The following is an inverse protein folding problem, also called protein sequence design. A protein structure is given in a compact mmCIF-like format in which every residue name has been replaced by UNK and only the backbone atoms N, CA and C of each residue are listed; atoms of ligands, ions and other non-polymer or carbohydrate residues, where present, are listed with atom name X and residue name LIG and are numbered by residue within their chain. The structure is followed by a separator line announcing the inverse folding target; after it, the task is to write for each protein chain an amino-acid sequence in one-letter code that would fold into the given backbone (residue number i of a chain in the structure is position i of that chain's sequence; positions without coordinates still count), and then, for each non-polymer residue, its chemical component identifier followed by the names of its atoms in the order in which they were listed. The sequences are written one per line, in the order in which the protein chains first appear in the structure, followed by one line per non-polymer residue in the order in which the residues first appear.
data_IF_638807139521
#
_entry.id   IF_638807139521
#
_cell.length_a   1.000
_cell.length_b   1.000
_cell.length_c   1.000
_cell.angle_alpha   90.00
_cell.angle_beta   90.00
_cell.angle_gamma   90.00
#
_symmetry.space_group_name_H-M   'P 1'
#
loop_
_entity.id
_entity.type
_entity.pdbx_description
1 polymer ?
#
# COMPACT_ATOMS: atom_id res chain seq x y z
N UNK A 1 3.41 25.86 3.19
CA UNK A 1 3.89 25.05 4.70
C UNK A 1 2.26 25.93 5.19
N UNK A 2 1.23 26.26 4.66
CA UNK A 2 0.27 26.49 5.19
C UNK A 2 -1.21 25.56 5.29
N UNK A 3 -1.06 24.28 5.24
CA UNK A 3 -2.10 23.22 5.41
C UNK A 3 -2.18 22.60 7.02
N UNK A 4 -1.21 22.89 7.88
CA UNK A 4 -1.16 22.67 9.80
C UNK A 4 -2.50 23.70 10.12
N UNK A 5 -2.39 24.87 9.90
CA UNK A 5 -3.25 25.77 10.67
C UNK A 5 -5.02 24.71 10.62
N UNK A 6 -5.19 25.37 9.40
CA UNK A 6 -6.68 24.65 9.06
C UNK A 6 -7.76 23.32 9.90
N UNK A 7 -6.25 22.14 9.68
CA UNK A 7 -6.59 20.97 10.26
C UNK A 7 -6.73 21.07 11.50
N UNK A 8 -5.39 22.06 12.36
CA UNK A 8 -5.90 21.65 13.96
C UNK A 8 -7.11 22.76 13.96
N UNK A 9 -7.67 23.60 13.66
CA UNK A 9 -9.28 24.34 13.75
C UNK A 9 -10.24 23.60 13.52
N UNK A 10 -10.48 22.85 12.49
CA UNK A 10 -11.27 21.81 12.50
C UNK A 10 -11.27 21.00 13.10
N UNK A 11 -10.17 20.27 13.87
CA UNK A 11 -10.01 19.26 15.21
C UNK A 11 -10.59 19.99 16.29
N UNK A 12 -10.35 21.01 16.53
CA UNK A 12 -10.87 21.75 17.82
C UNK A 12 -12.07 21.64 17.57
N UNK A 13 -13.27 22.13 16.69
CA UNK A 13 -14.33 22.90 16.02
C UNK A 13 -15.17 21.19 16.09
N UNK A 14 -14.60 20.07 15.76
CA UNK A 14 -15.14 18.78 15.90
C UNK A 14 -15.12 17.95 17.54
N UNK A 15 -14.07 18.30 18.74
CA UNK A 15 -13.55 18.37 19.62
C UNK A 15 -15.16 18.76 20.46
N UNK A 16 -15.40 20.13 20.03
CA UNK A 16 -16.25 21.41 20.71
C UNK A 16 -17.87 20.97 20.30
N UNK A 17 -18.26 19.78 19.54
CA UNK A 17 -19.26 19.24 19.48
C UNK A 17 -19.58 18.53 20.30
N UNK A 18 -20.68 18.73 21.08
CA UNK A 18 -21.77 17.84 21.69
C UNK A 18 -21.98 17.00 21.18
N UNK A 19 -21.35 15.64 21.11
CA UNK A 19 -22.02 14.62 20.74
C UNK A 19 -23.03 13.95 21.46
N UNK A 20 -23.78 14.31 21.93
CA UNK A 20 -24.99 13.72 23.37
C UNK A 20 -25.81 12.40 22.08
N UNK A 21 -25.67 11.38 22.41
CA UNK A 21 -26.34 10.40 21.20
C UNK A 21 -27.52 9.45 22.11
N UNK A 22 -28.60 8.93 21.74
CA UNK A 22 -29.04 7.65 22.07
C UNK A 22 -28.90 6.84 21.20
N UNK A 23 -27.74 6.83 20.23
CA UNK A 23 -27.29 6.26 18.86
C UNK A 23 -25.47 5.70 19.88
N UNK A 24 -24.85 4.82 19.73
CA UNK A 24 -23.56 4.80 20.18
C UNK A 24 -22.44 5.33 19.18
N UNK A 25 -21.38 5.91 19.68
CA UNK A 25 -20.28 6.09 18.74
C UNK A 25 -19.53 4.83 18.32
N UNK A 26 -18.71 5.11 17.67
CA UNK A 26 -18.12 4.38 16.93
C UNK A 26 -16.55 3.90 17.64
N UNK A 27 -16.75 2.54 18.05
CA UNK A 27 -15.42 2.31 18.90
C UNK A 27 -14.17 2.85 18.37
N UNK A 28 -13.34 3.65 19.20
CA UNK A 28 -12.51 4.92 18.69
C UNK A 28 -12.57 6.04 17.59
N UNK A 29 -13.72 6.66 17.60
CA UNK A 29 -14.24 7.81 17.29
C UNK A 29 -15.45 8.10 17.72
N UNK A 30 -15.47 9.92 17.48
CA UNK A 30 -16.82 10.61 17.97
C UNK A 30 -18.23 10.28 16.71
N UNK A 31 -17.55 9.81 15.88
CA UNK A 31 -18.62 9.46 14.66
C UNK A 31 -19.71 8.40 15.00
N UNK A 32 -20.57 8.46 14.66
CA UNK A 32 -21.73 7.38 14.63
C UNK A 32 -21.89 7.26 12.96
N UNK A 33 -21.74 5.99 12.79
CA UNK A 33 -21.62 5.27 11.02
C UNK A 33 -22.82 4.95 10.74
N UNK A 34 -23.30 5.38 9.41
CA UNK A 34 -24.58 5.51 8.38
C UNK A 34 -25.15 4.28 8.82
N UNK A 35 -24.57 2.98 8.42
CA UNK A 35 -24.60 1.73 8.53
C UNK A 35 -25.56 1.62 9.92
N UNK A 36 -25.08 2.18 10.32
CA UNK A 36 -25.87 1.30 12.50
C UNK A 36 -26.73 2.60 12.63
N UNK A 37 -27.16 3.72 11.45
CA UNK A 37 -28.39 4.10 11.34
C UNK A 37 -29.53 3.26 10.63
N UNK A 38 -29.15 3.26 9.16
CA UNK A 38 -30.19 3.22 8.13
C UNK A 38 -30.02 1.48 8.48
N UNK A 39 -29.41 1.03 8.21
CA UNK A 39 -29.01 -0.70 8.22
C UNK A 39 -29.78 -1.39 9.42
N UNK A 40 -30.20 -0.52 9.95
CA UNK A 40 -31.37 -1.40 11.38
C UNK A 40 -32.58 -1.78 10.52
N UNK A 41 -33.35 -3.25 11.04
CA UNK A 41 -34.14 -3.80 10.40
C UNK A 41 -35.47 -2.86 10.05
N UNK A 42 -35.27 -1.91 11.26
CA UNK A 42 -36.84 -0.36 10.87
C UNK A 42 -36.32 0.83 9.87
N UNK A 43 -34.84 0.38 9.27
CA UNK A 43 -34.37 1.38 8.32
C UNK A 43 -33.76 2.90 9.25
N UNK A 44 -33.87 2.74 10.76
CA UNK A 44 -33.46 3.99 11.41
C UNK A 44 -34.53 4.83 11.89
N UNK A 45 -36.00 4.12 11.84
CA UNK A 45 -36.82 4.77 12.51
C UNK A 45 -37.08 4.82 13.89
N UNK A 46 -36.84 3.99 14.58
CA UNK A 46 -37.20 4.14 16.44
C UNK A 46 -36.27 4.49 16.62
N UNK A 47 -35.11 5.55 16.34
CA UNK A 47 -33.88 6.49 16.51
C UNK A 47 -34.80 7.90 16.74
N UNK A 48 -35.78 8.28 16.02
CA UNK A 48 -36.79 9.47 15.68
C UNK A 48 -37.08 10.40 17.06
N UNK A 49 -36.48 11.58 17.17
CA UNK A 49 -37.05 12.78 17.80
C UNK A 49 -37.99 13.48 17.23
N UNK A 50 -39.08 14.08 18.19
CA UNK A 50 -40.13 14.68 17.56
C UNK A 50 -39.19 16.13 17.45
N UNK A 51 -39.76 16.61 16.46
CA UNK A 51 -39.67 18.47 15.69
C UNK A 51 -40.37 18.51 14.27
N UNK A 52 -40.67 19.96 14.14
CA UNK A 52 -41.57 20.17 12.82
C UNK A 52 -40.75 21.30 12.06
N UNK A 53 -40.31 21.42 10.44
CA UNK A 53 -40.21 22.64 9.83
C UNK A 53 -40.15 22.14 8.61
N UNK A 54 -39.94 22.78 7.50
CA UNK A 54 -39.55 22.52 6.18
C UNK A 54 -38.33 23.23 5.43
N UNK A 55 -37.61 22.29 4.60
CA UNK A 55 -36.35 22.66 5.00
C UNK A 55 -35.68 21.89 3.60
N UNK A 56 -34.46 21.88 3.10
CA UNK A 56 -33.29 21.88 2.22
C UNK A 56 -32.53 20.46 2.19
N UNK A 57 -32.36 19.53 1.11
CA UNK A 57 -31.86 18.49 0.63
C UNK A 57 -30.83 18.16 0.89
N UNK A 58 -29.45 17.55 1.63
CA UNK A 58 -28.55 17.24 0.90
C UNK A 58 -28.17 15.55 1.66
N UNK A 59 -27.60 14.89 0.58
CA UNK A 59 -26.67 13.71 0.88
C UNK A 59 -25.59 13.40 1.61
N UNK A 60 -25.52 12.62 2.70
CA UNK A 60 -24.22 12.30 3.00
C UNK A 60 -24.25 10.68 3.00
N UNK A 61 -23.02 10.21 2.31
CA UNK A 61 -22.27 9.18 2.30
C UNK A 61 -20.74 9.30 3.24
N UNK A 62 -20.67 8.05 4.06
CA UNK A 62 -19.71 8.18 4.90
C UNK A 62 -18.40 6.78 4.77
N UNK A 63 -18.93 6.10 3.36
CA UNK A 63 -18.57 4.77 2.92
C UNK A 63 -18.80 4.01 3.86
N UNK A 64 -19.43 3.31 4.74
CA UNK A 64 -19.29 2.58 5.08
C UNK A 64 -20.89 1.51 4.78
N UNK A 65 -21.71 1.65 3.92
CA UNK A 65 -22.61 1.13 3.23
C UNK A 65 -23.02 2.15 1.95
N UNK A 66 -23.59 0.91 1.07
CA UNK A 66 -24.12 1.75 -0.36
C UNK A 66 -25.27 3.26 0.24
N UNK A 67 -26.14 2.63 1.01
CA UNK A 67 -27.07 4.05 1.20
C UNK A 67 -26.74 5.11 1.89
N UNK A 68 -27.31 6.22 1.68
CA UNK A 68 -26.73 7.84 1.78
C UNK A 68 -27.87 7.93 3.04
N UNK A 69 -27.48 8.60 3.99
CA UNK A 69 -28.45 9.32 4.96
C UNK A 69 -28.83 10.95 4.31
N UNK A 70 -30.19 11.34 4.19
CA UNK A 70 -30.61 12.43 4.11
C UNK A 70 -30.32 13.02 5.06
N UNK A 71 -29.96 13.89 4.82
CA UNK A 71 -29.30 15.40 5.64
C UNK A 71 -30.03 16.23 5.15
N UNK A 72 -31.27 17.15 6.45
CA UNK A 72 -31.44 18.50 6.47
C UNK A 72 -31.56 19.94 6.78
N UNK A 73 -31.03 20.76 6.56
CA UNK A 73 -30.42 22.00 7.13
C UNK A 73 -31.66 22.89 7.10
N UNK A 74 -31.84 23.95 7.89
CA UNK A 74 -32.65 25.14 8.19
C UNK A 74 -31.23 25.89 7.35
N UNK A 75 -32.26 27.07 6.63
CA UNK A 75 -31.21 28.47 6.43
C UNK A 75 -30.62 29.11 7.36
N UNK A 76 -30.71 28.79 8.65
CA UNK A 76 -29.92 29.97 9.30
C UNK A 76 -28.98 29.12 10.19
N UNK A 77 -28.50 27.80 9.67
CA UNK A 77 -27.86 26.94 10.60
C UNK A 77 -26.34 27.22 9.51
N UNK A 78 -26.29 26.81 7.92
CA UNK A 78 -25.04 27.44 7.78
C UNK A 78 -24.88 28.04 5.91
N UNK A 79 -24.11 28.52 5.80
CA UNK A 79 -24.48 29.15 3.95
C UNK A 79 -23.93 27.74 3.27
N UNK A 80 -25.08 27.04 2.41
CA UNK A 80 -24.90 25.91 1.54
C UNK A 80 -24.38 26.32 0.40
N UNK A 81 -23.70 27.24 -0.43
CA UNK A 81 -23.26 27.33 -1.68
C UNK A 81 -21.85 26.90 -1.23
N UNK A 82 -21.37 26.56 0.41
CA UNK A 82 -19.90 25.81 0.55
C UNK A 82 -20.13 24.46 0.58
N UNK A 83 -21.28 23.79 1.08
CA UNK A 83 -21.77 22.81 1.37
C UNK A 83 -22.42 21.90 -0.03
N UNK A 84 -23.08 21.99 -1.09
CA UNK A 84 -23.31 21.73 -1.89
C UNK A 84 -22.42 20.96 -3.00
N UNK A 85 -21.36 21.34 -2.98
CA UNK A 85 -20.40 20.59 -3.72
C UNK A 85 -19.87 19.08 -3.84
N UNK A 86 -20.19 17.98 -4.17
CA UNK A 86 -19.91 16.48 -4.35
C UNK A 86 -18.77 16.24 -3.79
N UNK A 87 -18.32 15.71 -2.84
CA UNK A 87 -17.69 15.61 -2.59
C UNK A 87 -16.60 16.11 -0.84
N UNK A 88 -17.89 17.36 -0.96
CA UNK A 88 -17.53 17.99 0.32
C UNK A 88 -17.60 17.34 1.59
N UNK A 89 -16.07 17.61 2.83
CA UNK A 89 -16.41 16.80 3.33
C UNK A 89 -16.97 17.42 4.91
N UNK A 90 -17.87 17.24 5.59
CA UNK A 90 -18.44 17.77 6.97
C UNK A 90 -18.82 16.95 7.97
N UNK A 91 -18.68 17.32 9.30
CA UNK A 91 -19.24 16.47 10.34
C UNK A 91 -20.65 17.41 10.74
N UNK A 92 -21.72 16.90 11.08
CA UNK A 92 -22.78 17.10 10.85
C UNK A 92 -23.23 16.40 12.42
N UNK A 93 -23.86 17.80 13.28
CA UNK A 93 -24.59 17.24 14.48
C UNK A 93 -26.11 17.53 14.68
N UNK A 94 -27.13 16.77 15.18
CA UNK A 94 -28.69 17.43 15.03
C UNK A 94 -29.61 15.95 15.52
N UNK A 95 -30.45 15.82 14.72
CA UNK A 95 -31.55 15.25 15.33
C UNK A 95 -32.07 14.10 14.42
N UNK A 96 -32.59 13.13 14.73
CA UNK A 96 -33.15 12.35 13.56
C UNK A 96 -34.18 12.09 13.82
N UNK A 97 -35.06 12.02 12.60
CA UNK A 97 -36.58 11.80 12.57
C UNK A 97 -37.49 10.83 11.61
N UNK A 98 -38.05 10.29 11.38
CA UNK A 98 -39.18 10.05 10.41
C UNK A 98 -39.39 11.17 9.59
N UNK A 99 -39.10 10.93 8.21
CA UNK A 99 -39.51 11.66 6.94
C UNK A 99 -41.16 11.80 6.86
N UNK A 100 -41.81 13.22 6.43
CA UNK A 100 -43.53 13.08 6.11
C UNK A 100 -43.62 11.63 5.46
N UNK A 101 -45.27 11.40 5.61
CA UNK A 101 -45.96 10.36 4.90
C UNK A 101 -45.91 11.12 3.45
N UNK A 102 -45.75 9.42 2.71
CA UNK A 102 -45.56 9.59 1.29
C UNK A 102 -43.62 9.50 0.71
N UNK A 103 -42.69 9.69 1.88
CA UNK A 103 -41.69 9.82 1.12
C UNK A 103 -40.56 8.50 1.52
N UNK A 104 -39.30 8.09 0.39
CA UNK A 104 -38.72 7.10 0.12
C UNK A 104 -38.18 6.53 1.15
N UNK A 105 -37.53 7.79 1.73
CA UNK A 105 -36.11 7.57 2.95
C UNK A 105 -37.24 6.93 4.03
N UNK A 106 -36.49 6.44 4.75
CA UNK A 106 -37.30 5.83 6.35
C UNK A 106 -37.00 6.41 7.57
N UNK A 107 -35.86 7.36 7.10
CA UNK A 107 -35.19 8.46 8.41
C UNK A 107 -34.24 9.42 7.81
N UNK A 108 -34.24 10.37 8.11
CA UNK A 108 -33.59 11.85 7.93
C UNK A 108 -32.89 12.24 8.76
N UNK A 109 -32.01 13.04 9.13
CA UNK A 109 -31.11 13.79 10.00
C UNK A 109 -31.65 15.57 9.78
N UNK A 110 -32.13 15.99 10.88
CA UNK A 110 -32.43 17.29 11.52
C UNK A 110 -31.17 18.07 11.60
N UNK A 111 -29.98 18.82 10.96
CA UNK A 111 -29.16 18.93 11.48
C UNK A 111 -28.81 20.48 12.23
N UNK A 112 -28.44 20.61 13.41
CA UNK A 112 -28.55 21.78 14.58
C UNK A 112 -27.26 22.52 14.21
N UNK A 113 -26.46 21.54 13.52
CA UNK A 113 -24.66 22.27 13.86
C UNK A 113 -23.50 21.29 12.56
N UNK A 114 -23.20 22.34 11.72
CA UNK A 114 -22.68 21.85 10.97
C UNK A 114 -21.09 22.07 11.00
N UNK A 115 -19.77 21.60 10.97
CA UNK A 115 -18.58 21.83 10.62
C UNK A 115 -17.92 21.60 9.41
N UNK A 116 -18.11 22.36 8.04
CA UNK A 116 -17.29 22.18 7.07
C UNK A 116 -15.31 22.22 7.29
N UNK A 117 -15.49 20.96 6.61
CA UNK A 117 -13.65 20.45 7.29
C UNK A 117 -12.76 20.72 6.02
N UNK A 118 -13.46 20.33 4.64
CA UNK A 118 -12.35 20.73 3.44
C UNK A 118 -13.34 21.29 2.07
N UNK A 119 -12.96 22.55 1.34
CA UNK A 119 -13.61 22.48 0.02
C UNK A 119 -13.06 21.33 -0.81
N UNK A 120 -14.00 20.83 -1.96
CA UNK A 120 -13.56 20.37 -2.63
C UNK A 120 -13.55 20.98 -4.19
N UNK A 121 -12.03 20.87 -4.90
CA UNK A 121 -11.99 21.14 -6.36
C UNK A 121 -12.52 19.95 -6.81
N UNK A 122 -13.54 20.57 -8.29
CA UNK A 122 -14.07 19.24 -8.85
C UNK A 122 -13.53 18.86 -9.89
N UNK A 123 -12.46 17.61 -9.50
CA UNK A 123 -12.11 17.15 -10.08
C UNK A 123 -12.41 15.89 -11.06
N UNK A 124 -12.33 15.32 -12.45
CA UNK A 124 -12.96 14.39 -12.84
C UNK A 124 -12.23 13.51 -12.57
N UNK A 125 -12.60 12.36 -12.44
CA UNK A 125 -12.63 10.31 -12.69
C UNK A 125 -11.01 10.47 -12.72
N UNK A 126 -10.09 10.18 -11.57
CA UNK A 126 -9.06 9.91 -11.31
C UNK A 126 -9.34 8.58 -10.14
N UNK A 127 -8.63 7.60 -11.10
CA UNK A 127 -8.43 6.06 -10.70
C UNK A 127 -8.18 6.13 -8.80
N UNK A 128 -7.57 6.67 -8.35
CA UNK A 128 -7.89 7.09 -6.56
C UNK A 128 -8.56 7.69 -6.07
N UNK A 129 -9.89 8.47 -6.77
CA UNK A 129 -10.82 8.80 -6.45
C UNK A 129 -11.89 7.72 -6.63
N UNK A 130 -12.17 6.79 -7.71
CA UNK A 130 -13.08 5.91 -8.04
C UNK A 130 -13.52 5.00 -6.47
N UNK A 131 -12.79 4.58 -5.78
CA UNK A 131 -13.37 3.86 -3.86
C UNK A 131 -14.43 5.41 -3.82
N UNK A 132 -14.72 6.03 -3.87
CA UNK A 132 -15.76 7.41 -3.93
C UNK A 132 -16.98 7.35 -4.48
N UNK A 133 -16.57 6.64 -5.71
CA UNK A 133 -17.55 6.11 -6.24
C UNK A 133 -18.89 5.03 -5.62
N UNK A 134 -20.11 4.85 -6.53
CA UNK A 134 -21.13 3.90 -5.22
C UNK A 134 -20.69 2.29 -5.77
N UNK A 135 -20.57 1.98 -7.18
CA UNK A 135 -20.02 0.85 -7.71
C UNK A 135 -18.88 0.27 -7.12
N UNK A 136 -17.44 1.23 -7.29
CA UNK A 136 -16.51 0.90 -6.82
C UNK A 136 -16.31 0.64 -5.21
N UNK A 137 -16.96 1.37 -4.83
CA UNK A 137 -17.10 1.39 -3.54
C UNK A 137 -17.78 0.25 -2.49
N UNK A 138 -18.76 -0.38 -3.27
CA UNK A 138 -19.42 -1.27 -3.07
C UNK A 138 -18.37 -2.89 -3.79
N UNK A 139 -17.98 -2.82 -4.34
CA UNK A 139 -16.65 -3.74 -5.23
C UNK A 139 -15.71 -4.31 -3.84
N UNK A 140 -15.37 -2.31 -3.40
CA UNK A 140 -14.35 -3.05 -2.47
C UNK A 140 -14.66 -3.41 -1.18
N UNK A 141 -15.98 -2.97 -0.61
CA UNK A 141 -16.83 -3.51 0.68
C UNK A 141 -16.72 -5.10 0.57
N UNK A 142 -17.52 -5.81 -0.63
CA UNK A 142 -17.16 -6.59 -1.07
C UNK A 142 -16.21 -7.74 -0.57
N UNK A 143 -15.26 -7.01 -1.69
CA UNK A 143 -13.42 -7.98 -1.95
C UNK A 143 -12.83 -7.73 -0.63
N UNK A 144 -13.27 -6.90 0.46
CA UNK A 144 -12.94 -6.95 1.52
C UNK A 144 -13.43 -8.01 3.12
N UNK A 145 -14.89 -8.51 2.23
CA UNK A 145 -15.34 -9.33 3.15
C UNK A 145 -15.21 -10.39 2.89
N UNK A 146 -14.96 -10.47 1.37
CA UNK A 146 -14.18 -12.25 1.01
C UNK A 146 -13.08 -12.54 1.57
N UNK A 147 -11.94 -11.54 1.45
CA UNK A 147 -11.03 -11.66 1.84
C UNK A 147 -10.95 -11.91 3.58
N UNK A 148 -11.34 -11.25 4.45
CA UNK A 148 -12.29 -11.75 5.63
C UNK A 148 -12.29 -13.34 5.81
N UNK A 149 -13.47 -13.75 4.95
CA UNK A 149 -14.19 -14.86 4.37
C UNK A 149 -13.26 -15.75 4.31
N UNK A 150 -12.20 -16.10 3.54
CA UNK A 150 -11.26 -16.30 2.96
C UNK A 150 -10.56 -17.23 4.58
N UNK A 151 -9.43 -16.11 4.79
CA UNK A 151 -9.17 -16.11 6.23
C UNK A 151 -10.40 -17.02 7.14
N UNK A 152 -10.97 -16.73 7.70
CA UNK A 152 -12.00 -17.13 8.55
C UNK A 152 -12.36 -18.85 8.27
N UNK A 153 -12.55 -19.46 6.82
CA UNK A 153 -12.80 -20.60 6.64
C UNK A 153 -11.84 -21.29 6.17
N UNK A 154 -10.65 -20.92 6.42
CA UNK A 154 -9.49 -21.62 6.65
C UNK A 154 -8.67 -21.81 8.04
N UNK A 155 -8.60 -20.94 8.74
CA UNK A 155 -8.28 -20.91 10.27
C UNK A 155 -9.51 -21.59 10.96
N UNK A 156 -10.95 -21.55 11.00
CA UNK A 156 -11.81 -22.43 11.20
C UNK A 156 -11.50 -23.98 11.36
N UNK A 157 -11.15 -24.53 10.25
CA UNK A 157 -10.08 -25.83 9.95
C UNK A 157 -8.86 -26.25 9.80
N UNK A 158 -8.28 -25.21 10.73
CA UNK A 158 -6.97 -25.32 11.33
C UNK A 158 -6.06 -25.51 10.25
N UNK A 159 -6.07 -24.62 9.02
CA UNK A 159 -5.42 -24.38 8.16
C UNK A 159 -4.48 -23.22 8.94
N UNK A 160 -2.76 -23.47 8.41
CA UNK A 160 -1.86 -21.87 8.87
C UNK A 160 -1.66 -20.92 7.35
N UNK A 161 -1.76 -20.45 7.86
CA UNK A 161 -1.52 -19.25 6.95
C UNK A 161 -0.36 -19.10 6.92
N UNK A 162 -0.09 -19.03 6.04
CA UNK A 162 1.76 -18.91 5.03
C UNK A 162 2.41 -17.69 3.93
N UNK A 163 3.06 -17.25 4.25
CA UNK A 163 3.27 -16.60 3.52
C UNK A 163 4.87 -16.90 2.75
N UNK A 164 4.74 -17.45 1.39
CA UNK A 164 5.14 -17.46 0.44
C UNK A 164 6.44 -16.70 -0.60
N UNK A 165 7.59 -17.27 -0.52
CA UNK A 165 8.32 -15.71 -1.11
C UNK A 165 7.81 -15.32 -2.50
N UNK A 166 8.12 -14.05 -2.33
CA UNK A 166 7.38 -13.28 -3.77
C UNK A 166 8.63 -13.14 -4.87
N UNK A 167 9.74 -12.77 -4.21
CA UNK A 167 10.80 -13.26 -5.71
C UNK A 167 11.21 -14.24 -5.19
N UNK A 168 11.07 -15.11 -6.84
CA UNK A 168 11.73 -16.62 -7.25
C UNK A 168 12.60 -16.39 -8.08
N UNK A 169 13.42 -17.91 -8.10
CA UNK A 169 14.38 -17.87 -9.23
C UNK A 169 13.55 -18.80 -10.28
N UNK A 170 12.14 -19.03 -9.97
CA UNK A 170 11.71 -20.38 -10.98
C UNK A 170 10.17 -20.02 -11.12
N UNK A 171 10.07 -20.36 -12.04
CA UNK A 171 8.24 -20.21 -12.66
C UNK A 171 7.76 -21.50 -11.70
N UNK A 172 6.96 -20.74 -11.05
CA UNK A 172 5.91 -21.50 -10.50
C UNK A 172 5.03 -22.48 -10.72
N UNK A 173 4.33 -21.56 -11.69
CA UNK A 173 3.15 -22.01 -12.75
C UNK A 173 3.34 -22.80 -13.93
N UNK A 174 4.54 -22.82 -14.30
CA UNK A 174 4.48 -23.42 -16.27
C UNK A 174 4.32 -22.44 -16.62
N UNK A 175 3.57 -21.31 -16.43
CA UNK A 175 2.66 -20.72 -17.20
C UNK A 175 3.29 -19.58 -18.29
N UNK A 176 4.48 -19.03 -18.07
CA UNK A 176 5.05 -18.10 -19.12
C UNK A 176 5.90 -17.18 -18.88
N UNK A 177 6.13 -15.85 -19.44
CA UNK A 177 7.22 -14.90 -18.80
C UNK A 177 6.36 -14.56 -17.45
N UNK A 178 7.73 -14.34 -16.84
CA UNK A 178 7.41 -13.22 -15.19
C UNK A 178 8.43 -11.94 -15.64
N UNK A 179 7.91 -11.10 -14.08
CA UNK A 179 8.27 -9.93 -14.22
C UNK A 179 9.48 -9.76 -13.60
N UNK A 180 10.91 -8.60 -14.44
CA UNK A 180 12.23 -8.50 -14.43
C UNK A 180 12.38 -7.82 -12.85
N UNK A 181 13.24 -8.65 -12.12
CA UNK A 181 13.60 -7.69 -10.62
C UNK A 181 15.04 -7.73 -10.47
N UNK A 182 15.69 -6.33 -10.48
CA UNK A 182 16.59 -5.71 -10.63
C UNK A 182 17.14 -5.07 -9.40
N UNK A 183 18.68 -4.78 -8.85
CA UNK A 183 18.88 -3.53 -8.14
C UNK A 183 20.23 -3.35 -9.18
N UNK A 184 20.57 -3.99 -10.21
CA UNK A 184 21.92 -3.08 -10.81
C UNK A 184 21.67 -2.18 -11.83
N UNK A 185 20.21 -0.87 -11.70
CA UNK A 185 20.11 0.01 -11.77
C UNK A 185 20.27 1.01 -10.57
N UNK A 186 20.34 0.48 -9.32
CA UNK A 186 20.31 1.54 -7.85
C UNK A 186 22.01 1.36 -7.99
N UNK A 187 22.74 0.02 -8.06
CA UNK A 187 24.29 0.08 -8.29
C UNK A 187 25.08 0.70 -8.94
N UNK A 188 24.45 0.91 -10.01
CA UNK A 188 24.92 1.38 -11.21
C UNK A 188 25.04 3.11 -11.36
N UNK A 189 23.66 3.01 -10.46
CA UNK A 189 24.23 4.86 -9.95
C UNK A 189 24.74 5.42 -8.93
N UNK A 190 24.69 3.99 -8.21
CA UNK A 190 25.74 4.67 -6.44
C UNK A 190 27.17 4.65 -7.48
N UNK A 191 27.26 3.68 -7.96
CA UNK A 191 28.43 3.76 -8.66
C UNK A 191 29.08 4.67 -9.21
N UNK A 192 28.10 5.15 -9.97
CA UNK A 192 28.74 6.37 -11.23
C UNK A 192 28.83 7.65 -10.27
N UNK A 193 28.53 7.87 -9.17
CA UNK A 193 28.05 8.64 -8.03
C UNK A 193 29.41 8.75 -7.21
N UNK A 194 29.86 6.85 -6.90
CA UNK A 194 31.13 7.30 -6.51
C UNK A 194 32.24 7.94 -7.20
N UNK A 195 32.54 7.15 -8.16
CA UNK A 195 33.22 7.30 -9.02
C UNK A 195 33.50 8.86 -9.67
N UNK A 196 32.62 9.90 -9.74
CA UNK A 196 32.33 11.10 -9.95
C UNK A 196 33.44 11.45 -8.54
N UNK A 197 33.10 10.90 -7.33
CA UNK A 197 33.61 11.66 -6.23
C UNK A 197 35.25 10.94 -6.09
N UNK A 198 35.13 9.80 -6.59
CA UNK A 198 36.59 9.22 -6.22
C UNK A 198 37.18 8.38 -7.84
N UNK A 199 37.50 9.17 -8.28
CA UNK A 199 37.99 8.67 -9.81
C UNK A 199 38.96 7.71 -9.86
N UNK A 200 38.76 6.76 -10.82
CA UNK A 200 39.55 5.73 -11.13
C UNK A 200 41.15 6.54 -11.51
N UNK A 201 42.44 5.48 -10.47
CA UNK A 201 43.96 6.22 -10.71
C UNK A 201 43.99 5.94 -12.01
N UNK A 202 44.95 6.44 -12.19
CA UNK A 202 45.16 7.33 -13.52
C UNK A 202 47.00 6.19 -13.91
N UNK A 203 46.91 6.22 -14.96
CA UNK A 203 48.15 5.15 -15.46
C UNK A 203 49.47 5.48 -14.88
N UNK A 204 49.71 6.78 -14.43
CA UNK A 204 50.57 7.12 -14.32
C UNK A 204 50.94 6.83 -12.22
N UNK A 205 49.71 6.41 -11.50
CA UNK A 205 49.45 6.25 -10.32
C UNK A 205 50.20 5.25 -9.90
N UNK A 206 49.23 3.76 -11.16
CA UNK A 206 49.62 2.55 -11.38
C UNK A 206 51.07 1.95 -11.27
N UNK A 207 51.69 2.48 -12.01
CA UNK A 207 53.26 2.63 -12.59
C UNK A 207 53.68 2.81 -11.42
N UNK A 208 53.37 3.99 -10.79
CA UNK A 208 53.99 4.38 -9.07
C UNK A 208 53.49 3.26 -8.14
N UNK A 209 52.74 3.05 -8.15
CA UNK A 209 52.69 1.64 -7.18
C UNK A 209 53.32 0.44 -7.37
N UNK A 210 53.45 0.25 -9.01
CA UNK A 210 54.19 -1.22 -9.14
C UNK A 210 55.87 -0.93 -8.80
N UNK A 211 55.80 -0.10 -9.17
CA UNK A 211 57.63 0.43 -8.85
C UNK A 211 57.41 0.95 -7.17
N UNK A 212 56.79 1.21 -6.48
CA UNK A 212 56.81 1.11 -5.41
C UNK A 212 56.74 -0.39 -4.56
N UNK A 213 55.93 -1.30 -5.24
CA UNK A 213 55.91 -2.64 -4.44
C UNK A 213 57.68 -3.07 -5.01
N UNK A 214 58.18 -2.66 -6.40
CA UNK A 214 59.24 -3.25 -6.58
C UNK A 214 60.33 -3.21 -5.89
N UNK A 215 60.33 -1.53 -5.43
CA UNK A 215 61.83 -1.10 -4.38
C UNK A 215 61.45 -1.73 -3.11
N UNK A 216 60.02 -1.79 -2.24
CA UNK A 216 60.33 -2.72 -1.53
C UNK A 216 60.25 -3.94 -1.37
N UNK A 217 60.37 -4.69 -2.50
CA UNK A 217 60.60 -6.07 -2.54
C UNK A 217 62.03 -6.39 -2.87
N UNK A 218 62.89 -5.02 -3.54
CA UNK A 218 64.17 -5.22 -3.61
C UNK A 218 65.03 -4.79 -1.89
N UNK A 219 64.58 -4.07 -1.15
CA UNK A 219 64.48 -3.73 0.43
C UNK A 219 64.54 -4.76 1.21
N UNK A 220 63.74 -5.64 0.73
CA UNK A 220 63.49 -6.72 1.71
C UNK A 220 64.44 -7.87 1.34
N UNK A 221 65.01 -8.33 0.11
CA UNK A 221 65.95 -8.68 -0.77
C UNK A 221 66.81 -8.15 0.08
N UNK A 222 67.63 -7.01 0.04
CA UNK A 222 68.93 -6.20 0.56
C UNK A 222 69.37 -6.71 2.06
N UNK A 223 68.28 -6.76 3.00
CA UNK A 223 68.26 -6.85 4.36
C UNK A 223 68.22 -8.57 4.70
N UNK A 224 67.69 -9.23 3.75
CA UNK A 224 67.81 -10.72 3.95
C UNK A 224 69.75 -11.15 3.44
N UNK A 225 70.17 -10.12 2.37
CA UNK A 225 71.63 -11.04 1.79
C UNK A 225 72.40 -10.39 3.29
N UNK A 226 72.15 -8.88 3.40
CA UNK A 226 73.21 -8.59 4.52
C UNK A 226 72.86 -9.01 5.71
N UNK A 227 71.76 -9.45 6.00
CA UNK A 227 71.41 -10.89 7.31
C UNK A 227 71.49 -9.94 8.04
N UNK A 228 70.41 -9.01 8.00
CA UNK A 228 69.97 -7.87 8.67
C UNK A 228 68.94 -8.13 10.19
N UNK A 229 68.84 -7.91 11.37
CA UNK A 229 68.29 -8.33 12.49
C UNK A 229 66.47 -8.54 11.85
N UNK A 230 65.91 -9.76 12.82
CA UNK A 230 64.86 -10.01 12.37
C UNK A 230 63.73 -9.36 12.51
N UNK A 231 63.69 -8.42 13.71
CA UNK A 231 62.80 -6.84 13.73
C UNK A 231 63.13 -5.86 12.54
N UNK A 232 64.18 -5.33 11.94
CA UNK A 232 64.11 -4.96 10.77
C UNK A 232 63.75 -5.23 9.37
N UNK A 233 64.15 -6.99 9.24
CA UNK A 233 63.59 -7.68 7.94
C UNK A 233 61.94 -7.66 8.13
N UNK A 234 61.56 -7.76 9.42
CA UNK A 234 60.12 -8.18 9.64
C UNK A 234 59.24 -6.52 9.04
N UNK A 235 59.78 -5.63 9.66
CA UNK A 235 59.35 -4.24 9.30
C UNK A 235 59.52 -3.81 8.09
N UNK A 236 60.54 -4.19 7.38
CA UNK A 236 59.86 -3.99 5.77
C UNK A 236 59.37 -4.67 4.68
N UNK A 237 59.04 -6.19 5.90
CA UNK A 237 58.31 -7.25 4.90
C UNK A 237 56.70 -6.50 5.17
N UNK A 238 56.19 -6.02 6.50
CA UNK A 238 55.29 -4.74 6.60
C UNK A 238 54.68 -4.16 5.73
N UNK A 239 55.63 -3.47 5.71
CA UNK A 239 55.69 -2.15 4.25
C UNK A 239 55.56 -2.58 2.99
N UNK A 240 56.59 -3.68 2.46
CA UNK A 240 55.97 -4.41 1.38
C UNK A 240 55.01 -5.19 1.04
N UNK A 241 54.26 -5.72 2.31
CA UNK A 241 52.58 -6.24 2.07
C UNK A 241 51.36 -5.27 2.10
N UNK A 242 51.71 -3.76 2.64
CA UNK A 242 50.65 -2.18 2.74
C UNK A 242 51.12 -1.48 1.51
N UNK A 243 52.46 -1.90 0.76
CA UNK A 243 52.23 -1.77 -0.58
C UNK A 243 51.78 -2.64 -1.87
N UNK A 244 51.55 -4.06 -1.32
CA UNK A 244 51.01 -4.88 -2.25
C UNK A 244 49.14 -4.46 -2.04
N UNK A 245 49.06 -4.29 -0.80
CA UNK A 245 47.41 -4.20 -0.90
C UNK A 245 47.08 -2.77 -1.25
N UNK A 246 47.90 -1.82 -1.20
CA UNK A 246 47.70 -0.65 -2.09
C UNK A 246 47.78 -0.89 -3.45
N UNK A 247 48.34 -1.59 -4.67
CA UNK A 247 48.34 -1.80 -5.40
C UNK A 247 47.14 -2.37 -5.82
N UNK A 248 46.78 -3.62 -5.37
CA UNK A 248 45.61 -4.58 -5.14
C UNK A 248 44.30 -3.46 -5.46
N UNK A 249 44.24 -2.33 -4.11
CA UNK A 249 42.97 -1.79 -3.86
C UNK A 249 43.17 -0.67 -5.60
N UNK A 250 43.97 -0.24 -5.61
CA UNK A 250 44.23 0.64 -6.84
C UNK A 250 43.62 -0.27 -8.49
N UNK A 251 44.44 -1.09 -8.48
CA UNK A 251 43.84 -2.71 -9.64
C UNK A 251 42.37 -2.98 -9.56
N UNK A 252 42.21 -2.99 -8.25
CA UNK A 252 40.66 -3.32 -8.56
C UNK A 252 39.52 -2.08 -8.73
N UNK A 253 40.02 -0.81 -7.76
CA UNK A 253 39.44 0.59 -8.56
C UNK A 253 39.70 0.91 -10.00
N UNK A 254 40.36 0.43 -10.50
CA UNK A 254 41.25 0.87 -12.23
C UNK A 254 39.76 0.00 -13.03
N UNK A 255 39.31 -1.39 -12.48
CA UNK A 255 38.00 -2.34 -13.35
C UNK A 255 37.19 -1.70 -13.34
N UNK A 256 36.84 -0.93 -12.25
CA UNK A 256 35.11 -0.20 -12.30
C UNK A 256 34.99 0.47 -13.26
N UNK A 257 33.99 0.02 -13.80
CA UNK A 257 32.94 1.27 -15.02
C UNK A 257 31.62 1.56 -14.43
N UNK A 258 31.76 2.99 -15.06
CA UNK A 258 30.23 3.26 -14.87
C UNK A 258 29.43 2.96 -16.05
N UNK A 259 28.41 3.06 -15.40
CA UNK A 259 26.51 2.10 -16.26
C UNK A 259 26.66 0.88 -15.85
N UNK A 260 25.91 0.32 -15.80
CA UNK A 260 24.80 -0.98 -15.87
C UNK A 260 25.98 -1.83 -16.33
N UNK A 261 26.45 -2.89 -15.55
CA UNK A 261 27.38 -3.72 -16.01
C UNK A 261 27.18 -4.80 -17.09
N UNK A 262 27.78 -5.10 -18.58
CA UNK A 262 27.55 -5.54 -19.69
C UNK A 262 28.40 -6.66 -19.92
N UNK A 263 28.07 -7.61 -20.61
CA UNK A 263 28.85 -8.93 -20.79
C UNK A 263 28.37 -9.21 -22.37
N UNK A 264 29.37 -9.15 -23.78
CA UNK A 264 29.13 -8.94 -24.94
C UNK A 264 28.17 -8.17 -25.68
N UNK A 265 28.63 -6.95 -24.87
CA UNK A 265 28.15 -5.91 -25.75
C UNK A 265 26.69 -5.96 -24.91
N UNK A 266 25.78 -6.39 -24.58
CA UNK A 266 24.66 -6.71 -24.12
C UNK A 266 24.97 -6.25 -22.45
N UNK A 267 24.00 -5.87 -21.92
CA UNK A 267 23.66 -5.86 -20.14
C UNK A 267 23.96 -7.19 -19.92
N UNK A 268 24.66 -7.10 -18.84
CA UNK A 268 24.93 -8.43 -17.99
C UNK A 268 23.50 -8.37 -16.71
N UNK A 269 22.74 -9.37 -17.45
CA UNK A 269 21.53 -9.69 -16.59
C UNK A 269 22.21 -10.94 -15.80
N UNK A 270 23.01 -11.37 -15.89
CA UNK A 270 23.43 -12.75 -15.22
C UNK A 270 23.11 -12.73 -13.60
N UNK A 271 22.88 -11.33 -13.07
CA UNK A 271 22.15 -11.61 -11.19
C UNK A 271 20.54 -11.12 -11.39
N UNK A 272 20.31 -11.08 -12.51
CA UNK A 272 18.50 -10.35 -12.73
C UNK A 272 17.79 -11.41 -12.90
N UNK A 273 16.37 -11.48 -12.67
CA UNK A 273 15.74 -12.40 -12.87
C UNK A 273 14.60 -12.39 -14.01
N UNK A 274 14.13 -12.68 -14.97
CA UNK A 274 12.87 -12.57 -15.63
C UNK A 274 12.60 -11.46 -16.60
N UNK A 275 11.69 -11.83 -17.70
CA UNK A 275 11.32 -11.06 -18.24
C UNK A 275 9.49 -11.12 -18.91
N UNK A 276 8.45 -10.08 -19.02
CA UNK A 276 7.31 -10.28 -18.66
C UNK A 276 6.40 -10.45 -19.93
N UNK A 277 5.13 -11.13 -20.12
CA UNK A 277 4.54 -11.61 -20.74
C UNK A 277 3.43 -10.20 -21.13
N UNK A 278 2.93 -9.75 -22.34
CA UNK A 278 2.41 -8.91 -22.81
C UNK A 278 0.91 -9.77 -23.29
N UNK A 279 0.16 -9.86 -22.16
CA UNK A 279 -1.71 -10.23 -22.59
C UNK A 279 -2.31 -9.35 -22.21
N UNK A 280 -2.83 -8.21 -23.13
CA UNK A 280 -3.99 -7.52 -23.01
C UNK A 280 -5.23 -8.01 -23.25
N UNK A 281 -6.35 -8.69 -22.57
CA UNK A 281 -7.44 -9.18 -22.13
C UNK A 281 -8.43 -8.44 -21.23
N UNK A 282 -10.19 -8.75 -21.09
CA UNK A 282 -10.61 -8.17 -20.15
C UNK A 282 -10.67 -8.76 -18.72
N UNK A 283 -10.05 -9.78 -18.97
CA UNK A 283 -9.79 -11.03 -17.70
C UNK A 283 -8.57 -11.11 -17.13
N UNK A 284 -7.81 -10.82 -17.81
CA UNK A 284 -6.18 -10.48 -17.52
C UNK A 284 -5.40 -9.12 -16.89
N UNK A 285 -4.89 -9.65 -16.07
CA UNK A 285 -4.31 -8.67 -15.12
C UNK A 285 -2.58 -9.47 -14.83
N UNK A 286 -2.02 -7.95 -15.02
CA UNK A 286 -0.24 -8.72 -15.01
C UNK A 286 0.00 -8.99 -13.58
N UNK A 287 -0.76 -8.57 -12.58
CA UNK A 287 -0.53 -8.54 -10.96
C UNK A 287 -2.35 -8.73 -10.62
N UNK A 288 -2.59 -10.17 -10.16
CA UNK A 288 -3.69 -10.69 -9.06
C UNK A 288 -3.22 -11.42 -7.45
N UNK A 289 -4.10 -11.97 -7.28
CA UNK A 289 -3.81 -12.67 -5.99
C UNK A 289 -4.54 -13.98 -5.80
N UNK A 290 -3.67 -14.81 -5.37
CA UNK A 290 -4.12 -15.70 -5.29
C UNK A 290 -4.62 -16.97 -4.02
N UNK A 291 -5.53 -17.77 -3.82
CA UNK A 291 -5.43 -18.11 -2.71
C UNK A 291 -5.11 -20.03 -3.22
N UNK A 292 -4.11 -20.29 -2.19
CA UNK A 292 -3.32 -21.57 -2.45
C UNK A 292 -3.52 -22.48 -1.06
N UNK A 293 -4.34 -23.52 -1.43
CA UNK A 293 -4.67 -24.26 -0.05
C UNK A 293 -4.15 -25.72 -0.31
N UNK A 294 -3.10 -26.42 0.82
CA UNK A 294 -1.97 -27.74 0.85
C UNK A 294 -2.55 -27.80 1.74
N UNK A 295 -3.25 -29.82 1.73
CA UNK A 295 -3.65 -30.69 2.41
C UNK A 295 -2.98 -31.71 2.40
N UNK A 296 -2.14 -32.32 3.63
CA UNK A 296 -1.63 -33.69 3.52
C UNK A 296 -2.10 -34.44 3.56
N UNK A 297 -1.83 -35.70 3.08
CA UNK A 297 -3.14 -36.87 2.79
C UNK A 297 -4.29 -36.63 2.26
N UNK A 298 -4.71 -35.60 1.86
CA UNK A 298 -5.46 -35.56 0.40
C UNK A 298 -5.37 -36.59 -0.68
N UNK A 299 -6.52 -36.69 -1.24
CA UNK A 299 -7.03 -36.89 -2.48
C UNK A 299 -7.71 -36.31 -3.41
N UNK A 300 -7.52 -36.44 -4.40
CA UNK A 300 -8.27 -35.36 -5.63
C UNK A 300 -9.84 -35.32 -4.80
N UNK A 301 -10.78 -36.61 -4.38
CA UNK A 301 -12.13 -36.34 -4.04
C UNK A 301 -11.75 -35.52 -2.82
N UNK A 302 -10.67 -35.21 -1.51
CA UNK A 302 -11.25 -34.37 -0.85
C UNK A 302 -10.55 -33.04 -1.22
N UNK A 303 -10.07 -32.51 -1.85
CA UNK A 303 -9.61 -31.09 -2.55
C UNK A 303 -10.69 -30.61 -3.76
N UNK A 304 -11.64 -31.68 -4.27
CA UNK A 304 -12.95 -31.15 -4.40
C UNK A 304 -13.60 -31.04 -3.48
N UNK A 305 -14.03 -31.81 -2.59
CA UNK A 305 -15.16 -31.35 -1.54
C UNK A 305 -14.50 -30.56 -0.73
N UNK A 306 -13.06 -30.12 -0.74
CA UNK A 306 -12.72 -28.64 0.60
C UNK A 306 -12.72 -26.81 -1.47
N UNK A 307 -12.62 -27.26 -1.81
CA UNK A 307 -13.28 -26.36 -3.14
C UNK A 307 -14.31 -25.77 -3.16
N UNK A 308 -15.61 -27.08 -3.33
CA UNK A 308 -16.98 -26.95 -3.32
C UNK A 308 -17.39 -26.37 -1.56
N UNK A 309 -16.64 -26.50 -0.62
CA UNK A 309 -16.91 -26.25 0.69
C UNK A 309 -16.68 -24.53 0.67
N UNK A 310 -15.39 -24.47 0.41
CA UNK A 310 -15.19 -23.10 0.50
C UNK A 310 -15.90 -22.15 -0.46
N UNK A 311 -16.29 -22.41 -1.57
CA UNK A 311 -17.06 -21.70 -2.82
C UNK A 311 -18.69 -21.27 -1.98
N UNK A 312 -18.96 -22.37 -1.37
CA UNK A 312 -20.26 -22.47 -0.60
C UNK A 312 -20.28 -21.73 0.46
N UNK A 313 -19.42 -21.69 1.29
CA UNK A 313 -18.92 -20.80 2.33
C UNK A 313 -19.03 -19.24 2.02
N UNK A 314 -18.48 -19.04 1.22
CA UNK A 314 -18.17 -17.65 0.70
C UNK A 314 -19.22 -17.38 -0.34
N UNK A 315 -20.31 -17.60 -1.13
CA UNK A 315 -21.55 -17.13 -1.10
C UNK A 315 -22.32 -17.08 0.30
N UNK A 316 -22.33 -18.05 1.24
CA UNK A 316 -23.47 -17.98 2.29
C UNK A 316 -22.84 -16.07 3.07
N UNK A 317 -21.38 -16.07 3.05
CA UNK A 317 -20.59 -14.95 3.86
C UNK A 317 -21.40 -13.80 3.22
N UNK A 318 -21.17 -14.10 1.93
CA UNK A 318 -21.88 -12.34 0.91
C UNK A 318 -23.22 -12.12 1.57
N UNK A 319 -24.26 -13.34 1.33
CA UNK A 319 -25.40 -13.21 1.70
C UNK A 319 -25.69 -12.92 3.59
N UNK A 320 -25.21 -13.06 4.12
CA UNK A 320 -24.97 -12.97 5.40
C UNK A 320 -24.70 -11.40 5.73
N UNK A 321 -23.79 -11.20 5.23
CA UNK A 321 -22.28 -9.55 5.44
C UNK A 321 -22.62 -8.87 4.64
N UNK A 322 -23.27 -8.89 3.28
CA UNK A 322 -23.07 -8.25 2.05
C UNK A 322 -24.30 -7.93 0.96
N UNK A 323 -25.60 -8.10 2.22
CA UNK A 323 -26.58 -8.50 1.44
C UNK A 323 -26.67 -7.04 0.90
N UNK A 324 -26.58 -5.78 1.30
CA UNK A 324 -27.16 -4.59 0.84
C UNK A 324 -26.11 -4.22 -0.29
N UNK A 325 -25.31 -4.42 -0.36
CA UNK A 325 -23.94 -4.34 -1.00
C UNK A 325 -24.42 -5.43 -1.92
N UNK A 326 -25.11 -6.54 -2.08
CA UNK A 326 -25.21 -7.25 -3.32
C UNK A 326 -26.60 -7.03 -4.08
N UNK A 327 -27.27 -5.97 -3.22
CA UNK A 327 -28.94 -5.27 -3.67
C UNK A 327 -28.24 -4.72 -4.58
N UNK A 328 -27.33 -3.75 -4.23
CA UNK A 328 -27.32 -2.46 -4.87
C UNK A 328 -26.36 -2.95 -6.16
N UNK A 329 -25.79 -3.79 -6.34
CA UNK A 329 -25.30 -4.50 -7.79
C UNK A 329 -25.79 -5.04 -8.34
N UNK A 330 -26.92 -5.94 -7.85
CA UNK A 330 -27.79 -6.47 -8.78
C UNK A 330 -28.86 -5.26 -9.84
N UNK A 331 -29.18 -4.42 -8.98
CA UNK A 331 -30.20 -2.97 -9.29
C UNK A 331 -29.56 -2.14 -10.25
N UNK A 332 -27.91 -2.10 -10.33
CA UNK A 332 -26.92 -1.20 -10.99
C UNK A 332 -26.84 -1.56 -12.87
#
# INVERSE_FOLDING_TARGET
MAGTDQATAAADRIAAMNLTGSVENHAFSYRVLIRSIVGRPDGGAGLAGQSRAMERFLELNDGACPANLQVIMDAGVAVLSKLVATGTCVVVDGILKVPPEGTKQRIELRVEKVVHIGEVDPAKDHLHLRSRTNTIAVIAQIRNALALATHSFFQERHFLYVHTPIITTSDCEGAGEMFQVTTLISEAEMLEKDLIKNPPPLEADMEAAKQLVSERGLAVKQLKDAKASKADTGASVVELNKAKESLLKLDERSKLKPGIPQKDGKIDYTQDFFAPEQSHTSRHLAVFWMVEPEIAFADLQDDMNCAEAYVKYMCKWLLEKCLDDMEFMAKS
#
